data_IF_777354165611
#
_entry.id   IF_777354165611
#
_cell.length_a   1.000
_cell.length_b   1.000
_cell.length_c   1.000
_cell.angle_alpha   90.00
_cell.angle_beta   90.00
_cell.angle_gamma   90.00
#
_symmetry.space_group_name_H-M   'P 1'
#
loop_
_entity.id
_entity.type
_entity.pdbx_description
1 polymer ?
#
# COMPACT_ATOMS: atom_id res chain seq x y z
N UNK A 1 -39.16 -62.26 -1.84
CA UNK A 1 -37.95 -61.72 -3.20
C UNK A 1 -38.00 -60.78 -3.51
N UNK A 2 -36.87 -59.79 -3.55
CA UNK A 2 -36.64 -58.74 -4.35
C UNK A 2 -37.53 -57.31 -3.89
N UNK A 3 -36.69 -56.07 -3.10
CA UNK A 3 -35.60 -55.71 -3.93
C UNK A 3 -34.97 -54.98 -2.58
N UNK A 4 -33.87 -54.54 -2.44
CA UNK A 4 -32.86 -53.75 -1.75
C UNK A 4 -32.84 -52.32 -2.39
N UNK A 5 -33.61 -51.40 -1.51
CA UNK A 5 -33.00 -50.22 -1.98
C UNK A 5 -32.15 -49.49 -0.92
N UNK A 6 -30.84 -49.34 -1.78
CA UNK A 6 -29.85 -48.82 -0.70
C UNK A 6 -29.80 -47.36 -0.31
N UNK A 7 -30.22 -47.00 0.72
CA UNK A 7 -30.11 -45.62 0.95
C UNK A 7 -28.84 -45.16 0.88
N UNK A 8 -28.07 -44.73 -0.41
CA UNK A 8 -27.07 -43.98 -0.81
C UNK A 8 -27.24 -42.98 -0.64
N UNK A 9 -27.20 -41.86 0.51
CA UNK A 9 -26.46 -41.12 1.01
C UNK A 9 -24.74 -41.21 0.42
N UNK A 10 -24.67 -41.00 -0.67
CA UNK A 10 -23.66 -40.52 -1.37
C UNK A 10 -23.16 -39.05 -0.25
N UNK A 11 -22.25 -38.86 0.78
CA UNK A 11 -21.63 -37.90 1.31
C UNK A 11 -21.74 -36.75 0.36
N UNK A 12 -22.93 -35.86 0.41
CA UNK A 12 -22.32 -34.64 -0.62
C UNK A 12 -21.84 -33.39 -0.16
N UNK A 13 -20.47 -33.84 0.72
CA UNK A 13 -19.56 -33.13 1.30
C UNK A 13 -18.98 -32.64 -0.15
N UNK A 14 -19.43 -32.21 -1.45
CA UNK A 14 -19.07 -31.76 -2.19
C UNK A 14 -18.39 -29.86 -1.32
N UNK A 15 -17.25 -29.69 -1.04
CA UNK A 15 -16.84 -28.38 -0.24
C UNK A 15 -17.21 -27.22 -0.92
N UNK A 16 -17.99 -26.68 0.37
CA UNK A 16 -18.24 -25.17 0.10
C UNK A 16 -16.96 -24.74 0.32
N UNK A 17 -15.60 -24.29 -1.37
CA UNK A 17 -15.08 -23.64 -1.11
C UNK A 17 -15.62 -22.23 -0.67
N UNK A 18 -15.22 -22.26 0.80
CA UNK A 18 -15.23 -20.89 1.39
C UNK A 18 -13.77 -19.79 0.83
N UNK A 19 -14.31 -19.55 -0.71
CA UNK A 19 -13.63 -18.48 -1.16
C UNK A 19 -13.98 -16.71 -0.50
N UNK A 20 -13.04 -16.87 0.45
CA UNK A 20 -13.10 -15.50 1.30
C UNK A 20 -13.32 -14.33 0.52
N UNK A 21 -14.31 -14.02 0.05
CA UNK A 21 -13.94 -12.22 -0.35
C UNK A 21 -12.69 -12.03 0.28
N UNK A 22 -11.68 -11.35 -0.67
CA UNK A 22 -10.61 -10.47 -0.39
C UNK A 22 -11.35 -9.45 0.68
N UNK A 23 -11.43 -8.91 1.56
CA UNK A 23 -11.64 -8.55 2.24
C UNK A 23 -10.45 -7.22 2.29
N UNK A 24 -10.27 -5.86 1.68
CA UNK A 24 -9.54 -5.04 2.22
C UNK A 24 -9.84 -4.26 3.61
N UNK A 25 -9.43 -3.74 4.69
CA UNK A 25 -9.81 -2.93 5.95
C UNK A 25 -8.32 -1.80 6.00
N UNK A 26 -9.17 -0.60 5.24
CA UNK A 26 -8.45 0.53 5.43
C UNK A 26 -8.23 0.87 6.50
N UNK A 27 -7.23 1.51 7.08
CA UNK A 27 -6.71 2.11 8.56
C UNK A 27 -5.93 3.37 8.23
N UNK A 28 -5.28 3.66 7.57
CA UNK A 28 -4.51 5.46 7.59
C UNK A 28 -4.45 5.05 5.30
N UNK A 29 -5.82 5.34 4.58
CA UNK A 29 -5.77 5.07 3.60
C UNK A 29 -5.11 6.27 2.76
N UNK A 30 -5.66 7.71 3.45
CA UNK A 30 -4.38 8.73 3.13
C UNK A 30 -3.97 9.38 4.15
N UNK A 31 -3.45 10.45 3.33
CA UNK A 31 -2.69 11.66 4.36
C UNK A 31 -3.71 11.89 5.91
N UNK A 32 -3.63 11.78 6.86
CA UNK A 32 -3.96 12.05 8.21
C UNK A 32 -5.67 11.18 7.87
N UNK A 33 -5.75 10.07 7.11
CA UNK A 33 -6.75 9.21 7.19
C UNK A 33 -7.63 9.16 6.37
N UNK A 34 -8.17 10.60 6.38
CA UNK A 34 -9.40 10.85 5.48
C UNK A 34 -9.33 12.49 4.91
N UNK A 35 -10.23 12.93 4.28
CA UNK A 35 -10.56 14.37 3.83
C UNK A 35 -10.86 15.46 4.71
N UNK A 36 -10.98 15.22 6.07
CA UNK A 36 -11.09 16.00 7.04
C UNK A 36 -9.02 16.09 7.87
N UNK A 37 -8.71 15.02 7.23
CA UNK A 37 -7.04 15.34 7.62
C UNK A 37 -6.93 15.00 9.27
N UNK A 38 -7.94 14.39 9.87
CA UNK A 38 -7.79 14.55 11.71
C UNK A 38 -7.59 13.40 12.26
N UNK A 39 -6.47 12.23 11.45
CA UNK A 39 -6.65 11.15 12.06
C UNK A 39 -4.82 11.06 13.11
N UNK A 40 -4.96 10.54 13.86
CA UNK A 40 -3.49 11.15 14.65
C UNK A 40 -3.11 9.21 15.36
N UNK A 41 -4.01 8.11 15.04
CA UNK A 41 -3.57 6.68 15.72
C UNK A 41 -4.86 7.21 16.76
N UNK A 42 -5.26 5.66 17.35
CA UNK A 42 -6.46 5.70 18.07
C UNK A 42 -5.83 5.27 19.53
N UNK A 43 -4.90 4.53 19.81
CA UNK A 43 -4.68 4.18 21.16
C UNK A 43 -2.94 4.10 21.09
N UNK A 44 -2.25 4.94 22.13
CA UNK A 44 -0.61 5.19 22.24
C UNK A 44 -0.26 3.72 23.32
N UNK A 45 0.55 2.91 22.77
CA UNK A 45 1.06 1.90 24.01
C UNK A 45 2.09 2.69 25.59
N UNK A 46 1.69 1.99 26.32
CA UNK A 46 2.35 2.77 27.33
C UNK A 46 4.07 2.58 27.20
N UNK A 47 4.86 1.89 26.38
CA UNK A 47 6.17 1.78 26.39
C UNK A 47 6.32 1.97 24.81
N UNK A 48 6.97 2.55 24.56
CA UNK A 48 7.89 2.45 23.06
C UNK A 48 8.89 1.63 22.61
N UNK A 49 8.76 -0.29 22.46
CA UNK A 49 9.88 -0.67 21.84
C UNK A 49 9.92 -1.00 20.51
N UNK A 50 11.09 -1.41 20.11
CA UNK A 50 11.55 -1.19 18.95
C UNK A 50 11.37 -2.56 18.22
N UNK A 51 10.00 -3.05 17.42
CA UNK A 51 9.95 -4.69 17.38
C UNK A 51 10.53 -4.67 15.67
N UNK A 52 10.86 -4.17 14.48
CA UNK A 52 12.06 -4.05 13.73
C UNK A 52 12.35 -3.48 13.24
N UNK A 53 13.35 -2.91 12.40
CA UNK A 53 13.52 -2.14 11.47
C UNK A 53 13.71 -2.21 9.91
N UNK A 54 13.59 -1.48 8.95
CA UNK A 54 13.76 -1.77 7.34
C UNK A 54 13.95 -0.69 6.81
N UNK A 55 15.49 -0.67 6.12
CA UNK A 55 15.99 0.56 5.85
C UNK A 55 15.36 0.93 4.31
N UNK A 56 15.13 2.35 4.23
CA UNK A 56 14.39 2.46 3.12
C UNK A 56 15.04 3.43 2.09
N UNK A 57 16.69 3.06 2.00
CA UNK A 57 17.69 3.31 1.34
C UNK A 57 17.73 4.91 1.15
N UNK A 58 18.64 5.49 -0.44
CA UNK A 58 18.76 6.95 -0.45
C UNK A 58 19.04 7.08 -1.82
N UNK A 59 18.66 8.01 -2.47
CA UNK A 59 18.29 8.31 -3.68
C UNK A 59 19.27 9.81 -3.98
N UNK A 60 19.89 9.91 -5.70
CA UNK A 60 20.14 11.02 -5.76
C UNK A 60 19.24 11.67 -6.27
N UNK A 61 19.14 13.11 -6.48
CA UNK A 61 17.68 13.24 -6.95
C UNK A 61 18.65 15.22 -7.59
N UNK A 62 18.02 15.63 -8.59
CA UNK A 62 18.86 17.00 -8.94
C UNK A 62 18.00 18.24 -8.81
N UNK A 63 18.20 18.91 -7.78
CA UNK A 63 17.86 20.07 -7.30
C UNK A 63 18.64 21.61 -8.48
N UNK A 64 17.65 22.14 -9.14
CA UNK A 64 18.70 22.75 -10.01
C UNK A 64 19.27 22.53 -10.83
N UNK A 65 20.53 22.79 -10.75
CA UNK A 65 21.67 22.37 -11.40
C UNK A 65 22.49 21.22 -10.76
N UNK A 66 22.40 21.45 -9.37
CA UNK A 66 23.25 20.36 -8.11
C UNK A 66 22.19 19.14 -7.74
N UNK A 67 23.18 17.97 -8.15
CA UNK A 67 22.74 16.90 -7.67
C UNK A 67 22.95 17.07 -5.86
N UNK A 68 21.80 16.28 -5.49
CA UNK A 68 21.30 15.57 -3.87
C UNK A 68 20.99 14.26 -3.45
N UNK A 69 21.78 14.26 -2.57
CA UNK A 69 21.68 12.65 -1.88
C UNK A 69 20.69 12.64 -0.66
N UNK A 70 19.66 11.62 -1.08
CA UNK A 70 18.86 12.18 -0.10
C UNK A 70 18.28 10.67 0.50
N UNK A 71 18.15 11.01 1.92
CA UNK A 71 17.73 9.47 2.95
C UNK A 71 16.30 9.28 3.43
N UNK A 72 15.83 8.16 3.69
CA UNK A 72 14.52 8.17 4.45
C UNK A 72 13.30 8.74 3.68
N UNK A 73 12.22 8.45 4.07
CA UNK A 73 10.76 8.90 3.72
C UNK A 73 10.29 9.98 3.40
N UNK A 74 11.00 11.26 3.35
CA UNK A 74 10.51 12.67 2.98
C UNK A 74 9.52 13.41 4.11
N UNK A 75 9.15 14.41 4.00
CA UNK A 75 7.81 15.67 4.01
C UNK A 75 6.79 15.02 3.50
N UNK A 76 5.64 14.58 3.57
CA UNK A 76 5.56 14.79 5.43
C UNK A 76 5.87 12.89 5.63
N UNK A 77 6.09 11.91 4.44
CA UNK A 77 6.66 10.73 4.71
C UNK A 77 5.64 9.45 5.59
N UNK A 78 4.13 9.73 5.96
CA UNK A 78 3.68 9.16 6.83
C UNK A 78 3.24 8.07 5.63
N UNK A 79 3.20 6.59 5.94
CA UNK A 79 2.58 5.54 5.51
C UNK A 79 1.11 5.33 4.90
N UNK A 80 0.91 4.41 4.58
CA UNK A 80 -0.60 3.74 4.36
C UNK A 80 -0.73 2.44 5.05
N UNK A 81 -1.69 2.57 5.91
CA UNK A 81 -1.92 1.03 6.35
C UNK A 81 -3.42 0.72 5.77
N UNK A 82 -2.69 -0.76 5.50
CA UNK A 82 -4.03 -1.59 4.66
C UNK A 82 -3.83 -3.05 5.59
N UNK A 83 -5.19 -3.67 5.89
CA UNK A 83 -5.09 -4.95 6.17
C UNK A 83 -5.53 -5.28 5.18
N UNK A 84 -4.59 -6.48 4.60
CA UNK A 84 -5.55 -7.81 3.67
C UNK A 84 -5.91 -8.79 4.47
N UNK A 85 -6.86 -9.60 4.45
CA UNK A 85 -6.86 -11.40 5.05
C UNK A 85 -6.24 -11.30 6.48
N UNK A 86 -6.07 -10.45 7.28
CA UNK A 86 -5.71 -10.31 8.55
C UNK A 86 -4.07 -10.26 8.94
N UNK A 87 -3.97 -9.81 7.36
CA UNK A 87 -1.87 -9.07 7.61
C UNK A 87 -2.41 -7.78 7.24
N UNK A 88 -1.64 -7.11 7.96
CA UNK A 88 -1.53 -5.72 8.20
C UNK A 88 -0.07 -5.28 7.11
N UNK A 89 -0.39 -4.18 6.25
CA UNK A 89 0.73 -4.24 5.44
C UNK A 89 0.65 -2.53 5.33
N UNK A 90 2.37 -1.60 5.42
CA UNK A 90 2.49 -0.47 5.68
C UNK A 90 3.03 -0.51 3.94
N UNK A 91 2.26 0.66 3.41
CA UNK A 91 3.12 1.32 1.89
C UNK A 91 3.30 2.48 2.60
N UNK A 92 4.89 2.61 2.22
CA UNK A 92 5.74 3.15 2.46
C UNK A 92 6.73 3.77 1.11
N UNK A 93 6.88 5.17 0.99
CA UNK A 93 7.31 5.45 -0.17
C UNK A 93 9.04 6.41 0.29
N UNK A 94 9.59 6.33 -0.01
CA UNK A 94 11.01 7.22 -0.24
C UNK A 94 11.74 7.80 -0.97
N UNK A 95 12.46 9.02 -0.45
CA UNK A 95 13.54 9.61 -1.12
C UNK A 95 14.51 8.97 -2.15
N UNK A 96 14.71 7.57 -1.92
CA UNK A 96 15.68 6.71 -2.57
C UNK A 96 14.51 6.02 -4.08
N UNK A 97 13.33 7.04 -4.38
CA UNK A 97 12.60 7.05 -5.17
C UNK A 97 11.78 5.41 -5.52
N UNK A 98 11.60 4.71 -4.65
CA UNK A 98 11.06 3.93 -4.61
C UNK A 98 9.62 3.54 -3.38
N UNK A 99 8.38 2.85 -3.76
CA UNK A 99 7.48 2.85 -3.21
C UNK A 99 7.35 1.37 -2.63
N UNK A 100 6.81 1.11 -1.43
CA UNK A 100 7.32 -0.53 -0.68
C UNK A 100 6.00 -0.97 -0.55
N UNK A 101 5.56 -2.20 -0.51
CA UNK A 101 4.48 -2.93 0.66
C UNK A 101 5.60 -3.24 1.48
N UNK A 102 5.65 -3.35 2.73
CA UNK A 102 5.96 -4.11 3.75
C UNK A 102 5.15 -4.97 5.07
N UNK A 103 5.50 -5.73 5.22
CA UNK A 103 4.73 -6.62 6.02
C UNK A 103 5.10 -6.24 7.16
N UNK A 104 3.99 -5.66 8.13
CA UNK A 104 4.00 -4.81 9.40
C UNK A 104 4.48 -5.51 10.85
N UNK A 105 4.50 -6.99 10.72
CA UNK A 105 4.61 -7.98 11.65
C UNK A 105 6.25 -8.16 11.71
N UNK A 106 6.48 -8.25 10.34
CA UNK A 106 8.41 -8.59 10.22
C UNK A 106 8.93 -7.40 9.72
N UNK A 107 8.64 -6.25 9.48
CA UNK A 107 9.59 -5.58 8.17
C UNK A 107 10.05 -5.98 6.81
N UNK A 108 9.49 -7.02 6.55
CA UNK A 108 9.68 -7.14 5.80
C UNK A 108 9.22 -6.87 4.18
N UNK A 109 9.75 -6.67 2.55
CA UNK A 109 9.52 -5.87 1.70
C UNK A 109 8.63 -7.28 1.07
N UNK A 110 7.47 -6.99 0.74
CA UNK A 110 6.57 -8.17 -0.36
C UNK A 110 6.86 -7.32 -1.88
N UNK A 111 6.95 -6.33 -2.26
CA UNK A 111 7.66 -5.99 -3.77
C UNK A 111 7.75 -4.46 -2.88
N UNK A 112 8.32 -3.75 -4.66
CA UNK A 112 8.99 -2.56 -4.16
C UNK A 112 8.36 -2.10 -5.73
N UNK A 113 8.46 -0.59 -6.30
CA UNK A 113 7.85 -0.32 -7.02
C UNK A 113 8.97 1.06 -7.37
N UNK A 114 9.57 1.52 -8.67
CA UNK A 114 10.41 2.16 -9.03
C UNK A 114 10.17 3.76 -9.36
N UNK A 115 9.91 4.94 -8.98
CA UNK A 115 9.75 5.82 -9.34
C UNK A 115 10.47 6.61 -10.33
N UNK A 116 10.92 7.59 -11.10
CA UNK A 116 11.64 8.40 -11.91
C UNK A 116 12.42 9.53 -10.80
N UNK A 117 11.88 9.91 -9.90
CA UNK A 117 12.26 10.80 -8.71
C UNK A 117 11.88 10.64 -7.26
N UNK A 118 12.79 11.28 -6.82
CA UNK A 118 12.59 10.99 -4.66
C UNK A 118 10.64 11.53 -4.55
N UNK A 119 10.07 10.54 -3.78
CA UNK A 119 9.23 10.70 -3.42
C UNK A 119 8.37 10.71 -2.19
N UNK A 120 8.02 12.05 -1.68
CA UNK A 120 8.33 12.73 -0.54
C UNK A 120 6.69 12.67 0.91
N UNK A 121 5.67 12.52 -0.50
CA UNK A 121 4.28 12.84 0.18
C UNK A 121 3.82 11.34 0.36
N UNK A 122 2.69 11.47 1.36
CA UNK A 122 2.31 10.89 1.35
C UNK A 122 0.79 9.74 0.39
N UNK A 123 0.74 8.79 -0.07
CA UNK A 123 -0.02 8.43 -1.20
C UNK A 123 -1.33 8.30 -1.06
N UNK A 124 -2.26 7.55 -1.41
CA UNK A 124 -3.63 7.54 -1.43
C UNK A 124 -3.87 6.14 -1.77
N UNK A 125 -4.52 5.21 -0.75
CA UNK A 125 -5.74 3.91 -1.51
C UNK A 125 -6.65 4.29 -2.06
N UNK A 126 -7.26 3.40 -2.75
CA UNK A 126 -8.32 3.88 -3.87
C UNK A 126 -8.82 2.60 -3.88
N UNK A 127 -10.42 1.99 -3.61
CA UNK A 127 -11.13 0.78 -3.85
C UNK A 127 -11.61 1.61 -4.88
N UNK A 128 -11.36 0.87 -6.41
CA UNK A 128 -12.49 1.23 -7.57
C UNK A 128 -13.19 0.69 -7.99
N UNK A 129 -14.87 1.53 -7.43
CA UNK A 129 -15.80 0.56 -7.28
C UNK A 129 -16.06 -0.11 -8.91
N UNK A 130 -15.79 0.30 -9.92
CA UNK A 130 -15.71 -0.10 -11.09
C UNK A 130 -14.91 -1.03 -11.81
N UNK A 131 -13.74 -1.74 -10.76
CA UNK A 131 -13.30 -2.75 -11.18
C UNK A 131 -13.91 -4.20 -11.95
N UNK A 132 -13.29 -3.99 -12.49
CA UNK A 132 -13.87 -5.76 -13.65
C UNK A 132 -13.14 -6.91 -13.34
N UNK A 133 -11.72 -6.43 -12.66
CA UNK A 133 -10.90 -7.65 -11.69
C UNK A 133 -10.05 -7.58 -11.02
N UNK A 134 -9.59 -8.33 -10.23
CA UNK A 134 -9.00 -8.00 -9.12
C UNK A 134 -7.58 -7.04 -9.33
N UNK A 135 -7.02 -7.17 -10.12
CA UNK A 135 -5.74 -5.92 -10.64
C UNK A 135 -6.03 -4.88 -10.09
N UNK A 136 -6.97 -4.09 -10.63
CA UNK A 136 -7.63 -2.93 -10.87
C UNK A 136 -8.39 -2.39 -9.72
N UNK A 137 -9.15 -3.37 -8.92
CA UNK A 137 -9.79 -3.34 -7.41
C UNK A 137 -9.21 -2.32 -6.22
N UNK A 138 -8.25 -2.30 -5.93
CA UNK A 138 -7.20 -1.46 -5.09
C UNK A 138 -6.21 -0.59 -6.03
N UNK A 139 -6.25 0.04 -6.39
CA UNK A 139 -5.10 0.96 -6.42
C UNK A 139 -4.11 2.32 -5.52
N UNK A 140 -2.87 2.48 -5.89
CA UNK A 140 -2.18 3.07 -5.09
C UNK A 140 -1.54 4.08 -5.88
N UNK A 141 -2.54 5.80 -5.43
CA UNK A 141 -1.91 6.79 -6.03
C UNK A 141 -0.80 7.66 -5.10
N UNK A 142 0.19 7.74 -6.23
CA UNK A 142 1.61 8.01 -5.36
C UNK A 142 2.02 9.15 -6.94
N UNK A 143 2.43 10.17 -6.38
CA UNK A 143 3.46 11.04 -7.17
C UNK A 143 4.44 11.07 -6.51
N UNK A 144 5.54 11.19 -7.24
CA UNK A 144 7.31 11.25 -7.16
C UNK A 144 7.08 12.58 -7.25
N UNK A 145 8.49 13.91 -7.46
CA UNK A 145 8.24 15.24 -7.37
C UNK A 145 9.07 15.60 -8.53
N UNK A 146 9.14 14.72 -9.64
CA UNK A 146 9.02 14.90 -10.89
C UNK A 146 9.12 13.60 -11.78
N UNK A 147 8.49 14.01 -12.79
CA UNK A 147 8.96 12.79 -13.87
C UNK A 147 9.52 13.03 -15.09
N UNK A 148 10.48 12.45 -15.67
CA UNK A 148 11.40 12.80 -16.63
C UNK A 148 11.58 13.34 -17.97
N UNK A 149 10.03 12.95 -18.28
CA UNK A 149 8.97 13.56 -19.24
C UNK A 149 8.18 14.96 -19.02
N UNK A 150 8.18 15.44 -17.64
CA UNK A 150 6.98 16.74 -17.09
C UNK A 150 7.59 17.36 -16.19
N UNK A 151 8.94 17.82 -16.06
CA UNK A 151 9.35 18.69 -14.94
C UNK A 151 7.92 19.84 -14.92
N UNK A 152 7.59 20.07 -13.76
CA UNK A 152 6.72 21.44 -13.44
C UNK A 152 7.33 22.77 -13.61
N UNK A 153 8.59 22.83 -13.83
CA UNK A 153 9.50 23.78 -14.41
C UNK A 153 9.30 23.91 -16.11
N UNK A 154 8.43 23.06 -16.57
CA UNK A 154 8.22 23.93 -18.10
C UNK A 154 7.48 24.79 -17.96
N UNK A 155 7.58 26.12 -18.47
CA UNK A 155 6.66 27.24 -18.68
C UNK A 155 5.59 27.14 -19.29
N UNK A 156 4.97 26.20 -19.49
CA UNK A 156 3.75 25.84 -20.21
C UNK A 156 2.45 24.82 -19.54
N UNK A 157 2.77 24.22 -18.05
CA UNK A 157 1.56 24.34 -17.79
C UNK A 157 0.73 25.56 -17.04
N UNK A 158 -0.09 26.12 -17.59
CA UNK A 158 -1.28 27.06 -17.57
C UNK A 158 -2.34 26.27 -17.80
N UNK A 159 -3.58 26.28 -16.80
CA UNK A 159 -4.41 25.46 -16.75
C UNK A 159 -5.28 24.61 -18.12
#
# INVERSE_FOLDING_TARGET
MKKSFIFSIILMISGIFLFGEEAYRFINPTFLGNNERNYYGNEAPSRLDIIWRTPLGEGVTKVGEKERVWKGSGWTGQPLLVEKNDSLFIIQSSLDHHLRKICAATGEIKWEYRFSDAVKGTGTLWLNPFATDKETELLIIQGSRRDTRYSTWYQHLHP
#
